data_IF_311274723587
#
_entry.id   IF_311274723587
#
_cell.length_a   1.000
_cell.length_b   1.000
_cell.length_c   1.000
_cell.angle_alpha   90.00
_cell.angle_beta   90.00
_cell.angle_gamma   90.00
#
_symmetry.space_group_name_H-M   'P 1'
#
loop_
_entity.id
_entity.type
_entity.pdbx_description
1 polymer ?
#
# COMPACT_ATOMS: atom_id res chain seq x y z
N UNK A 1 18.78 9.46 13.32
CA UNK A 1 17.44 10.19 12.74
C UNK A 1 15.83 9.59 13.72
N UNK A 2 15.56 10.83 14.45
CA UNK A 2 14.34 10.71 15.16
C UNK A 2 13.19 10.77 13.93
N UNK A 3 12.30 9.62 13.25
CA UNK A 3 11.03 9.70 12.94
C UNK A 3 9.74 10.27 14.03
N UNK A 4 9.82 11.89 14.00
CA UNK A 4 8.99 12.20 14.84
C UNK A 4 7.54 11.97 14.16
N UNK A 5 6.84 11.06 14.94
CA UNK A 5 5.26 11.10 14.63
C UNK A 5 4.25 12.25 15.07
N UNK A 6 3.98 12.51 13.86
CA UNK A 6 3.09 13.45 13.80
C UNK A 6 1.61 12.84 13.40
N UNK A 7 0.38 13.34 14.52
CA UNK A 7 -0.39 12.58 14.70
C UNK A 7 -1.17 14.13 14.33
N UNK A 8 -2.23 13.72 13.02
CA UNK A 8 -2.96 15.29 12.88
C UNK A 8 -4.29 14.70 13.18
N UNK A 9 -4.34 16.23 13.63
CA UNK A 9 -6.07 15.77 14.34
C UNK A 9 -6.94 16.47 13.08
N UNK A 10 -8.18 15.90 12.70
CA UNK A 10 -8.86 16.75 11.64
C UNK A 10 -9.83 18.07 12.33
N UNK A 11 -9.40 18.98 11.30
CA UNK A 11 -10.38 19.84 10.80
C UNK A 11 -11.54 20.03 9.67
N UNK A 12 -11.70 20.94 9.34
CA UNK A 12 -12.87 20.70 8.54
C UNK A 12 -12.34 21.36 7.31
N UNK A 13 -12.63 21.55 6.29
CA UNK A 13 -11.90 21.87 4.73
C UNK A 13 -12.59 22.92 4.31
N UNK A 14 -11.83 23.64 4.25
CA UNK A 14 -12.37 25.28 3.56
C UNK A 14 -12.85 25.14 1.86
N UNK A 15 -13.91 25.74 1.93
CA UNK A 15 -14.08 25.84 0.28
C UNK A 15 -13.82 25.87 -0.60
N UNK A 16 -13.88 25.28 -1.76
CA UNK A 16 -13.28 25.57 -3.44
C UNK A 16 -13.90 26.58 -3.80
N UNK A 17 -12.95 27.44 -4.95
CA UNK A 17 -12.74 28.50 -5.20
C UNK A 17 -12.36 28.00 -6.09
N UNK A 18 -13.24 28.08 -8.03
CA UNK A 18 -13.03 27.92 -8.84
C UNK A 18 -11.27 28.36 -9.78
N UNK A 19 -10.35 27.12 -9.83
CA UNK A 19 -8.77 27.68 -10.62
C UNK A 19 -8.79 26.60 -11.27
N UNK A 20 -8.56 26.66 -12.39
CA UNK A 20 -8.50 25.33 -13.38
C UNK A 20 -7.12 24.70 -12.58
N UNK A 21 -7.89 22.73 -12.80
CA UNK A 21 -6.69 22.27 -11.94
C UNK A 21 -5.28 21.76 -12.81
N UNK A 22 -4.56 22.57 -12.05
CA UNK A 22 -2.67 22.58 -12.68
C UNK A 22 -1.85 21.23 -12.91
N UNK A 23 -2.89 19.97 -13.23
CA UNK A 23 -2.31 18.29 -12.91
C UNK A 23 -2.30 17.71 -14.09
N UNK A 24 -3.24 18.65 -15.51
CA UNK A 24 -3.27 17.90 -17.01
C UNK A 24 -1.73 17.29 -17.35
N UNK A 25 -0.80 17.79 -16.72
CA UNK A 25 0.32 16.92 -18.13
C UNK A 25 1.36 16.46 -16.75
N UNK A 26 0.45 15.76 -15.67
CA UNK A 26 1.31 15.20 -14.63
C UNK A 26 1.07 13.55 -14.79
N UNK A 27 1.62 12.86 -16.32
CA UNK A 27 1.55 11.67 -16.23
C UNK A 27 2.79 10.96 -16.47
N UNK A 28 3.19 9.84 -15.47
CA UNK A 28 4.47 9.48 -15.67
C UNK A 28 5.31 10.00 -13.95
N UNK A 29 5.70 8.97 -13.68
CA UNK A 29 6.58 8.95 -12.43
C UNK A 29 7.26 10.10 -12.56
N UNK A 30 7.24 10.98 -11.07
CA UNK A 30 7.90 11.85 -10.61
C UNK A 30 9.67 11.77 -11.07
N UNK A 31 10.03 12.67 -11.47
CA UNK A 31 11.10 12.77 -11.51
C UNK A 31 12.39 12.98 -10.13
N UNK A 32 13.19 12.34 -9.63
CA UNK A 32 13.94 12.00 -8.67
C UNK A 32 15.73 12.49 -8.98
N UNK A 33 15.87 13.44 -7.76
CA UNK A 33 17.41 13.82 -7.33
C UNK A 33 18.25 13.23 -8.43
N UNK A 34 18.46 12.08 -7.64
CA UNK A 34 19.33 10.96 -8.07
C UNK A 34 19.61 10.18 -9.55
N UNK A 35 17.76 10.31 -9.98
CA UNK A 35 17.63 10.01 -11.44
C UNK A 35 16.95 8.34 -11.28
N UNK A 36 17.22 7.80 -9.81
CA UNK A 36 16.68 6.55 -9.45
C UNK A 36 15.28 6.38 -9.39
N UNK A 37 14.94 5.12 -9.04
CA UNK A 37 13.09 4.75 -9.07
C UNK A 37 12.70 5.83 -8.10
N UNK A 38 11.47 5.95 -8.00
CA UNK A 38 10.37 6.80 -6.68
C UNK A 38 10.56 5.91 -5.95
N UNK A 39 10.69 6.11 -4.37
CA UNK A 39 10.54 5.79 -3.39
C UNK A 39 9.10 5.96 -3.12
N UNK A 40 8.54 4.52 -2.32
CA UNK A 40 7.43 4.54 -2.18
C UNK A 40 7.04 3.89 -0.30
N UNK A 41 7.38 4.74 0.21
CA UNK A 41 7.24 4.38 1.64
C UNK A 41 5.79 3.97 2.38
N UNK A 42 5.82 2.59 2.90
CA UNK A 42 4.47 2.11 3.40
C UNK A 42 4.51 1.31 4.72
N UNK A 43 3.47 1.48 5.35
CA UNK A 43 3.18 1.15 6.59
C UNK A 43 1.32 0.52 6.75
N UNK A 44 1.66 -1.07 7.41
CA UNK A 44 0.44 -1.48 6.89
C UNK A 44 -0.14 -1.87 8.02
N UNK A 45 -1.07 -2.04 8.39
CA UNK A 45 -2.09 -1.79 9.61
C UNK A 45 -3.47 -2.99 9.13
N UNK A 46 -3.80 -3.41 9.91
CA UNK A 46 -4.42 -5.22 9.97
C UNK A 46 -5.35 -4.66 10.65
N UNK A 47 -6.71 -5.10 10.64
CA UNK A 47 -7.59 -4.31 11.30
C UNK A 47 -8.09 -5.86 12.00
N UNK A 48 -8.19 -6.10 10.74
CA UNK A 48 -9.12 -7.95 10.47
C UNK A 48 -8.89 -8.75 9.77
N UNK A 49 -9.32 -10.03 9.78
CA UNK A 49 -8.93 -11.48 9.33
C UNK A 49 -9.69 -12.74 9.52
N UNK A 50 -11.21 -12.08 8.43
CA UNK A 50 -12.26 -13.02 8.44
C UNK A 50 -11.86 -14.42 7.30
N UNK A 51 -11.36 -15.42 8.43
CA UNK A 51 -11.57 -16.85 8.03
C UNK A 51 -12.48 -17.48 7.63
N UNK A 52 -13.67 -17.29 7.77
CA UNK A 52 -14.82 -17.57 7.19
C UNK A 52 -15.07 -18.87 8.61
N UNK A 53 -15.67 -20.15 7.93
CA UNK A 53 -15.40 -20.50 8.79
C UNK A 53 -14.55 -22.24 9.29
N UNK A 54 -14.19 -22.36 10.67
CA UNK A 54 -13.33 -23.31 11.13
C UNK A 54 -12.87 -24.42 9.78
N UNK A 55 -13.59 -25.08 9.34
CA UNK A 55 -13.80 -26.13 8.43
C UNK A 55 -13.37 -26.04 7.05
N UNK A 56 -13.60 -24.40 6.85
CA UNK A 56 -12.63 -23.87 5.36
C UNK A 56 -11.18 -23.69 5.60
N UNK A 57 -10.87 -23.74 7.03
CA UNK A 57 -9.38 -23.41 7.32
C UNK A 57 -8.39 -24.41 6.84
N UNK A 58 -8.81 -25.55 6.97
CA UNK A 58 -8.18 -26.75 6.36
C UNK A 58 -8.37 -27.26 5.05
N UNK A 59 -8.70 -26.69 4.26
CA UNK A 59 -8.86 -26.59 2.93
C UNK A 59 -8.44 -25.81 1.56
N UNK A 60 -7.36 -25.20 2.00
CA UNK A 60 -6.69 -24.35 2.05
C UNK A 60 -7.66 -23.06 1.23
N UNK A 61 -8.50 -22.17 2.27
CA UNK A 61 -9.31 -21.19 2.27
C UNK A 61 -8.69 -20.29 1.50
N UNK A 62 -10.09 -19.54 0.89
CA UNK A 62 -9.92 -17.80 1.08
C UNK A 62 -10.26 -17.37 2.21
N UNK A 63 -9.17 -16.31 2.53
CA UNK A 63 -9.44 -15.48 4.04
C UNK A 63 -9.80 -14.14 3.47
N UNK A 64 -10.90 -13.14 3.87
CA UNK A 64 -11.11 -11.62 4.00
C UNK A 64 -9.74 -11.06 4.63
N UNK A 65 -9.32 -10.09 4.39
CA UNK A 65 -8.35 -9.29 5.07
C UNK A 65 -8.58 -7.74 4.94
N UNK A 66 -8.72 -7.21 5.75
CA UNK A 66 -9.26 -5.83 5.85
C UNK A 66 -8.02 -4.68 7.10
N UNK A 67 -7.67 -3.61 6.37
CA UNK A 67 -7.33 -2.82 7.02
C UNK A 67 -6.46 -1.12 6.35
N UNK A 68 -5.63 -0.85 6.97
CA UNK A 68 -5.20 0.57 6.30
C UNK A 68 -4.22 0.51 5.93
N UNK A 69 -3.82 1.26 4.70
CA UNK A 69 -2.29 1.17 4.19
C UNK A 69 -1.99 2.59 4.22
N UNK A 70 -1.22 3.17 4.72
CA UNK A 70 -0.51 4.72 4.70
C UNK A 70 0.56 4.00 3.68
N UNK A 71 0.49 5.37 2.92
CA UNK A 71 1.22 5.51 1.73
C UNK A 71 2.54 6.90 1.71
N UNK A 72 3.88 7.28 1.32
CA UNK A 72 4.23 8.19 1.83
C UNK A 72 4.97 8.48 -0.20
N UNK A 73 5.29 8.79 -0.69
CA UNK A 73 6.20 9.01 -1.78
C UNK A 73 6.53 11.07 -2.08
N UNK A 74 7.63 11.12 -2.82
CA UNK A 74 7.91 12.10 -3.15
C UNK A 74 7.57 13.09 -4.75
N UNK A 75 6.76 14.08 -4.98
CA UNK A 75 6.69 14.35 -6.15
C UNK A 75 6.91 15.88 -6.54
N UNK A 76 8.17 16.56 -7.05
CA UNK A 76 8.35 17.99 -6.49
C UNK A 76 7.59 18.68 -7.37
N UNK A 77 7.09 18.26 -8.46
CA UNK A 77 5.95 18.65 -9.06
C UNK A 77 4.78 19.53 -8.65
N UNK A 78 4.64 18.62 -7.42
CA UNK A 78 3.27 19.13 -6.75
C UNK A 78 3.94 20.09 -5.23
N UNK A 79 5.04 20.91 -4.94
CA UNK A 79 5.76 21.40 -3.98
C UNK A 79 4.47 22.55 -3.69
N UNK A 80 4.41 23.11 -2.78
CA UNK A 80 3.64 24.30 -2.43
C UNK A 80 3.87 25.07 -1.06
N UNK A 81 3.85 26.29 -1.33
CA UNK A 81 3.90 27.12 0.30
C UNK A 81 3.50 26.43 1.42
N UNK A 82 2.24 26.03 1.53
CA UNK A 82 1.53 25.35 2.54
C UNK A 82 1.22 24.03 2.56
N UNK A 83 1.05 23.19 3.50
CA UNK A 83 0.44 21.82 3.15
C UNK A 83 -1.16 22.24 2.82
N UNK A 84 -1.48 20.85 2.54
CA UNK A 84 -3.03 21.53 1.49
C UNK A 84 -3.45 19.80 1.12
N UNK A 85 -4.47 19.71 1.70
CA UNK A 85 -5.80 18.09 1.44
C UNK A 85 -5.45 18.40 -0.06
N UNK A 86 -5.45 17.02 -0.70
CA UNK A 86 -5.60 17.53 -1.75
C UNK A 86 -6.76 16.08 -2.40
N UNK A 87 -7.15 15.89 -3.74
CA UNK A 87 -8.01 14.72 -3.89
C UNK A 87 -6.60 14.49 -5.38
N UNK A 88 -6.32 13.42 -5.82
CA UNK A 88 -5.62 12.89 -6.46
C UNK A 88 -5.75 12.13 -8.14
N UNK A 89 -7.18 13.00 -8.02
CA UNK A 89 -7.69 12.88 -9.49
C UNK A 89 -6.57 13.29 -10.93
N UNK A 90 -5.91 14.08 -11.20
CA UNK A 90 -5.00 14.25 -11.97
C UNK A 90 -3.07 14.42 -11.35
N UNK A 91 -2.54 14.19 -9.90
CA UNK A 91 -1.88 13.82 -9.55
C UNK A 91 -1.19 11.87 -9.87
N UNK A 92 0.60 12.39 -10.23
CA UNK A 92 0.95 11.20 -10.20
C UNK A 92 0.28 10.28 -9.13
N UNK A 93 0.53 9.05 -9.01
CA UNK A 93 0.06 8.34 -7.93
C UNK A 93 0.95 6.80 -8.25
N UNK A 94 1.41 6.36 -7.04
CA UNK A 94 2.05 4.77 -7.62
C UNK A 94 1.03 3.94 -7.73
N UNK A 95 0.89 3.05 -8.76
CA UNK A 95 0.66 2.11 -9.01
C UNK A 95 0.35 0.64 -7.96
N UNK A 96 -0.25 0.87 -6.94
CA UNK A 96 -0.09 0.00 -5.61
C UNK A 96 -1.32 -1.17 -5.35
N UNK A 97 -0.90 -2.23 -5.65
CA UNK A 97 -1.84 -3.50 -5.72
C UNK A 97 -2.03 -4.22 -4.58
N UNK A 98 -2.71 -5.01 -4.18
CA UNK A 98 -2.71 -6.58 -3.83
C UNK A 98 -2.64 -7.20 -4.83
N UNK A 99 -0.95 -8.20 -5.19
CA UNK A 99 -0.74 -8.62 -6.38
C UNK A 99 -1.21 -10.13 -6.40
N UNK A 100 -1.63 -10.70 -5.25
CA UNK A 100 -2.38 -12.15 -5.04
C UNK A 100 -3.26 -12.29 -4.36
N UNK A 101 -4.18 -11.28 -4.57
CA UNK A 101 -5.72 -11.19 -4.16
C UNK A 101 -6.21 -12.12 -5.18
N UNK A 102 -6.84 -13.57 -4.78
CA UNK A 102 -8.29 -14.36 -4.90
C UNK A 102 -9.49 -13.17 -5.72
N UNK A 103 -9.47 -12.28 -5.69
CA UNK A 103 -10.50 -11.23 -6.40
C UNK A 103 -10.21 -11.14 -8.03
N UNK A 104 -10.95 -10.76 -9.04
CA UNK A 104 -10.73 -10.49 -10.25
C UNK A 104 -9.97 -9.17 -10.32
N UNK A 105 -8.71 -8.88 -11.16
CA UNK A 105 -8.06 -7.96 -11.07
C UNK A 105 -8.00 -7.15 -9.60
N UNK A 106 -6.47 -7.23 -9.20
CA UNK A 106 -6.44 -6.84 -7.92
C UNK A 106 -6.87 -4.87 -8.60
N UNK A 107 -7.52 -3.99 -8.48
CA UNK A 107 -7.68 -2.61 -8.36
C UNK A 107 -6.23 -2.01 -7.64
N UNK A 108 -6.52 -0.98 -8.12
CA UNK A 108 -5.27 0.54 -7.09
C UNK A 108 -5.81 0.57 -5.87
N UNK A 109 -5.35 0.57 -5.12
CA UNK A 109 -5.28 0.77 -3.98
C UNK A 109 -5.73 2.21 -3.55
N UNK A 110 -4.84 3.09 -4.40
CA UNK A 110 -4.95 4.73 -4.73
C UNK A 110 -5.73 5.06 -5.59
N UNK A 111 -6.63 5.56 -5.71
CA UNK A 111 -7.72 6.35 -6.93
C UNK A 111 -7.36 7.67 -7.00
N UNK A 112 -8.10 8.07 -7.87
CA UNK A 112 -8.44 9.81 -8.22
C UNK A 112 -9.19 9.69 -7.25
N UNK A 113 -9.53 9.83 -6.69
CA UNK A 113 -10.71 9.89 -5.63
C UNK A 113 -10.21 9.81 -3.86
N UNK A 114 -8.87 9.16 -3.97
CA UNK A 114 -7.77 9.33 -2.87
C UNK A 114 -7.40 10.71 -2.36
N UNK A 115 -7.79 10.70 -1.36
CA UNK A 115 -7.32 12.16 -0.59
C UNK A 115 -5.94 11.97 -0.08
N UNK A 116 -4.99 13.20 -0.46
CA UNK A 116 -3.92 13.21 0.25
C UNK A 116 -3.29 14.38 0.68
N UNK A 117 -2.53 14.50 2.20
CA UNK A 117 -1.66 15.30 2.61
C UNK A 117 -0.15 15.89 1.67
N UNK A 118 -1.12 16.93 0.83
CA UNK A 118 0.69 17.36 -0.13
C UNK A 118 1.29 18.43 1.15
N UNK A 119 2.51 17.82 1.59
CA UNK A 119 3.85 18.90 2.39
C UNK A 119 4.16 20.13 1.78
N UNK A 120 5.00 21.17 1.74
CA UNK A 120 5.38 21.67 1.02
C UNK A 120 6.70 21.80 0.34
N UNK A 121 7.42 20.56 0.59
CA UNK A 121 8.02 20.01 -0.02
C UNK A 121 7.74 18.77 -1.09
N UNK A 122 6.70 18.67 -1.74
CA UNK A 122 6.34 18.09 -2.29
C UNK A 122 6.37 16.55 -2.07
N UNK A 123 6.06 16.16 -0.99
CA UNK A 123 5.95 14.82 -0.24
C UNK A 123 3.96 14.62 -0.30
N UNK A 124 3.91 13.80 -0.50
CA UNK A 124 2.23 13.34 -0.16
C UNK A 124 2.29 11.98 0.61
N UNK A 125 1.38 12.18 1.63
CA UNK A 125 0.92 11.37 2.36
C UNK A 125 -0.50 10.90 2.37
N UNK A 126 -0.96 9.67 1.37
CA UNK A 126 -2.07 9.17 1.71
C UNK A 126 -2.33 7.70 2.62
N UNK A 127 -3.97 7.51 3.16
CA UNK A 127 -4.11 6.63 4.10
C UNK A 127 -5.63 5.94 3.22
N UNK A 128 -5.31 4.17 2.52
CA UNK A 128 -6.07 3.79 2.28
C UNK A 128 -6.36 2.52 2.46
N UNK A 129 -7.80 2.48 2.09
CA UNK A 129 -8.14 1.24 3.02
C UNK A 129 -7.86 -0.06 1.95
N UNK A 130 -7.41 -1.06 2.74
CA UNK A 130 -7.00 -2.70 1.87
C UNK A 130 -7.80 -3.43 2.41
N UNK A 131 -8.72 -4.06 1.22
CA UNK A 131 -9.38 -5.19 1.28
C UNK A 131 -9.45 -6.31 0.58
N UNK A 132 -9.31 -7.55 0.76
CA UNK A 132 -8.64 -8.73 -0.22
C UNK A 132 -9.00 -9.73 0.30
N UNK A 133 -9.26 -10.92 -0.38
CA UNK A 133 -9.39 -12.41 -0.30
C UNK A 133 -8.00 -12.89 -0.93
N UNK A 134 -7.55 -13.68 0.15
CA UNK A 134 -6.09 -14.28 0.38
C UNK A 134 -6.06 -15.63 0.07
N UNK A 135 -5.49 -16.47 -0.02
CA UNK A 135 -5.10 -17.96 0.39
C UNK A 135 -4.42 -17.83 1.53
N UNK A 136 -5.43 -18.91 2.48
CA UNK A 136 -4.11 -19.10 3.72
C UNK A 136 -3.36 -20.48 3.52
N UNK A 137 -2.57 -20.13 3.84
CA UNK A 137 -1.26 -20.87 3.68
C UNK A 137 -0.69 -21.89 5.26
N UNK A 138 -1.18 -23.34 5.31
CA UNK A 138 -0.53 -23.94 6.74
C UNK A 138 1.04 -23.37 6.79
N UNK A 139 1.11 -23.08 7.87
CA UNK A 139 2.42 -22.60 8.47
C UNK A 139 2.87 -23.85 9.68
N UNK A 140 4.40 -24.68 9.33
CA UNK A 140 4.38 -25.44 10.65
C UNK A 140 3.44 -26.04 11.30
N UNK A 141 3.63 -26.33 12.61
CA UNK A 141 3.04 -27.42 13.74
C UNK A 141 1.69 -26.88 13.85
N UNK A 142 0.66 -26.61 13.05
CA UNK A 142 -0.61 -26.14 13.28
C UNK A 142 -0.93 -24.61 13.15
N UNK A 143 0.01 -24.03 13.13
CA UNK A 143 -0.40 -22.44 12.54
C UNK A 143 -0.82 -22.15 11.13
N UNK A 144 -1.35 -20.92 10.42
CA UNK A 144 -1.52 -20.45 9.98
C UNK A 144 -0.73 -19.60 9.28
N UNK A 145 -0.91 -19.37 8.43
CA UNK A 145 -0.27 -18.04 7.58
C UNK A 145 -0.88 -16.99 6.24
N UNK A 146 -1.27 -15.81 7.04
CA UNK A 146 -1.67 -15.06 5.51
C UNK A 146 -0.31 -14.26 5.03
N UNK A 147 -0.30 -13.84 3.29
CA UNK A 147 0.58 -13.45 2.81
C UNK A 147 -0.09 -12.54 2.18
N UNK A 148 -0.08 -11.22 2.08
CA UNK A 148 0.00 -10.68 0.70
C UNK A 148 1.10 -9.38 0.45
N UNK A 149 0.43 -9.79 -0.88
CA UNK A 149 2.05 -8.90 -1.35
C UNK A 149 1.66 -7.82 -2.61
N UNK A 150 2.25 -6.35 -1.81
CA UNK A 150 1.71 -5.55 -1.85
C UNK A 150 2.91 -4.93 -3.24
N UNK A 151 2.51 -4.41 -4.38
CA UNK A 151 3.45 -3.72 -5.51
C UNK A 151 2.67 -3.25 -6.51
N UNK A 152 3.12 -2.98 -8.20
CA UNK A 152 2.77 -2.81 -8.51
C UNK A 152 2.79 -3.81 -9.92
N UNK A 153 1.82 -3.74 -11.02
CA UNK A 153 1.85 -4.13 -12.33
C UNK A 153 2.31 -3.04 -13.59
N UNK A 154 2.40 -2.36 -12.99
CA UNK A 154 2.50 -1.45 -14.35
C UNK A 154 3.70 -0.87 -14.42
N UNK A 155 4.85 -0.91 -13.28
CA UNK A 155 6.06 0.13 -12.50
C UNK A 155 6.94 -1.01 -11.99
N UNK A 156 7.92 -0.97 -13.25
CA UNK A 156 9.45 -1.73 -12.72
C UNK A 156 9.82 -1.32 -11.76
N UNK A 157 11.01 -2.33 -11.38
CA UNK A 157 12.25 -1.73 -9.56
C UNK A 157 12.84 -0.35 -10.10
N UNK A 158 12.77 0.09 -11.77
CA UNK A 158 13.51 1.25 -12.40
C UNK A 158 12.72 2.20 -12.26
N UNK A 159 11.63 1.95 -12.09
CA UNK A 159 10.53 2.87 -11.83
C UNK A 159 10.34 3.29 -10.12
N UNK A 160 9.79 2.51 -9.92
CA UNK A 160 9.17 2.77 -8.17
C UNK A 160 10.03 1.53 -7.56
N UNK A 161 10.59 1.95 -6.23
CA UNK A 161 10.75 1.08 -5.12
C UNK A 161 9.54 1.25 -4.33
N UNK A 162 9.35 -0.03 -3.51
CA UNK A 162 8.58 0.14 -2.41
C UNK A 162 9.20 -0.41 -1.10
N UNK A 163 8.87 0.37 -0.33
CA UNK A 163 9.77 0.31 1.42
C UNK A 163 8.91 0.33 2.47
N UNK A 164 9.38 -0.60 3.40
CA UNK A 164 8.16 -0.66 4.80
C UNK A 164 8.20 0.29 5.53
N UNK A 165 7.98 0.91 6.19
CA UNK A 165 8.34 1.78 6.93
C UNK A 165 8.52 1.60 8.65
N UNK A 166 8.27 0.43 8.43
CA UNK A 166 8.42 -1.01 9.84
C UNK A 166 8.60 -1.98 9.34
N UNK A 167 9.39 -2.87 10.24
CA UNK A 167 9.59 -4.30 10.18
C UNK A 167 8.43 -5.53 10.09
N UNK A 168 7.52 -4.74 10.78
CA UNK A 168 6.48 -5.71 11.46
C UNK A 168 5.52 -4.83 10.90
N UNK A 169 3.98 -5.61 10.28
CA UNK A 169 2.40 -4.98 10.19
C UNK A 169 2.06 -4.53 11.90
N UNK A 170 1.24 -3.63 11.60
CA UNK A 170 0.66 -3.26 12.79
C UNK A 170 -0.34 -4.05 12.82
N UNK A 171 -0.49 -5.27 13.68
CA UNK A 171 -1.66 -5.68 14.20
C UNK A 171 -2.67 -4.98 16.03
N UNK A 172 -2.32 -4.32 16.31
CA UNK A 172 -2.45 -3.45 17.63
C UNK A 172 -3.99 -3.40 17.97
N UNK A 173 -4.72 -2.99 16.16
CA UNK A 173 -6.66 -3.05 16.51
C UNK A 173 -6.74 -4.07 15.47
N UNK A 174 -6.05 -5.41 15.48
CA UNK A 174 -6.72 -6.61 14.79
C UNK A 174 -7.93 -7.17 15.86
N UNK A 175 -9.54 -6.80 15.40
CA UNK A 175 -10.15 -7.52 15.89
C UNK A 175 -10.82 -8.39 14.64
N UNK A 176 -10.65 -9.58 15.16
CA UNK A 176 -11.24 -10.46 14.55
C UNK A 176 -10.79 -12.35 14.97
N UNK A 177 -12.09 -12.95 15.38
CA UNK A 177 -11.84 -14.57 16.69
C UNK A 177 -10.71 -14.30 17.43
N UNK A 178 -11.31 -14.54 18.38
CA UNK A 178 -10.47 -14.98 19.81
C UNK A 178 -10.19 -15.76 20.05
N UNK A 179 -9.93 -16.73 18.90
CA UNK A 179 -9.28 -18.32 18.18
C UNK A 179 -7.79 -18.38 17.64
N UNK A 180 -7.57 -16.99 17.14
CA UNK A 180 -6.21 -16.71 16.24
C UNK A 180 -5.72 -15.80 16.66
N UNK A 181 -5.14 -15.60 17.77
CA UNK A 181 -4.16 -14.18 18.13
C UNK A 181 -2.79 -14.00 16.89
N UNK A 182 -2.41 -12.88 16.50
CA UNK A 182 -1.33 -12.95 15.57
C UNK A 182 -0.36 -13.20 16.53
N UNK A 183 0.53 -14.43 16.12
CA UNK A 183 1.64 -14.70 16.71
C UNK A 183 3.22 -14.20 16.71
N UNK A 184 3.07 -13.74 14.90
CA UNK A 184 4.16 -13.35 14.57
C UNK A 184 4.07 -12.63 13.51
N UNK A 185 4.46 -11.56 13.17
CA UNK A 185 4.11 -10.20 11.72
C UNK A 185 5.69 -10.24 10.97
N UNK A 186 5.44 -10.02 9.91
CA UNK A 186 6.65 -8.75 9.39
C UNK A 186 5.78 -8.75 7.77
N UNK A 187 7.19 -7.59 7.75
CA UNK A 187 6.78 -6.64 6.66
C UNK A 187 7.80 -6.57 5.69
N UNK A 188 8.69 -6.99 4.68
CA UNK A 188 9.76 -6.94 3.91
C UNK A 188 9.57 -6.55 2.50
N UNK A 189 10.23 -5.57 2.09
CA UNK A 189 10.80 -5.21 0.96
C UNK A 189 11.34 -6.73 -0.01
N UNK A 190 10.77 -6.94 -1.25
CA UNK A 190 10.61 -7.61 -2.07
C UNK A 190 10.72 -7.22 -3.51
N UNK A 191 11.76 -8.30 -4.02
CA UNK A 191 11.31 -7.92 -5.89
C UNK A 191 10.90 -9.33 -6.61
N UNK A 192 10.37 -9.18 -7.38
CA UNK A 192 9.75 -10.36 -8.05
C UNK A 192 10.51 -10.05 -9.74
N UNK A 193 10.29 -11.28 -10.47
CA UNK A 193 10.29 -11.45 -12.00
C UNK A 193 9.01 -11.63 -12.52
N UNK A 194 8.96 -11.04 -13.71
CA UNK A 194 7.35 -11.24 -14.48
C UNK A 194 7.75 -11.13 -15.57
N UNK A 195 7.20 -11.66 -16.72
CA UNK A 195 7.27 -12.30 -18.21
C UNK A 195 6.43 -10.71 -19.17
N UNK A 196 7.23 -9.83 -19.28
CA UNK A 196 7.00 -8.90 -20.24
C UNK A 196 6.14 -9.58 -21.40
N UNK A 197 5.25 -8.67 -21.91
CA UNK A 197 4.88 -8.57 -23.58
C UNK A 197 5.89 -8.38 -24.51
N UNK A 198 6.82 -9.64 -25.14
CA UNK A 198 7.90 -10.02 -25.32
C UNK A 198 9.04 -11.21 -24.66
N UNK A 199 8.67 -11.02 -23.89
CA UNK A 199 9.46 -12.89 -23.59
C UNK A 199 10.21 -12.50 -22.61
N UNK A 200 10.86 -10.82 -22.68
CA UNK A 200 11.83 -10.57 -21.62
C UNK A 200 11.23 -10.61 -20.18
N UNK A 201 11.84 -11.04 -19.25
CA UNK A 201 12.18 -10.76 -17.19
C UNK A 201 12.34 -9.96 -17.24
N UNK A 202 11.21 -8.94 -16.69
CA UNK A 202 11.00 -7.37 -15.94
C UNK A 202 11.28 -7.92 -14.08
N UNK A 203 12.19 -7.10 -13.77
CA UNK A 203 12.18 -7.08 -12.08
C UNK A 203 10.84 -6.04 -11.78
N UNK A 204 9.87 -6.34 -10.93
CA UNK A 204 9.32 -5.21 -10.01
C UNK A 204 9.40 -5.55 -8.88
N UNK A 205 9.13 -4.30 -8.30
CA UNK A 205 9.40 -3.86 -6.43
C UNK A 205 8.09 -4.42 -5.81
N UNK A 206 8.04 -4.52 -4.76
CA UNK A 206 6.92 -5.01 -4.37
C UNK A 206 7.11 -5.14 -2.28
N UNK A 207 6.25 -5.15 -1.43
CA UNK A 207 6.64 -5.81 -0.11
C UNK A 207 5.40 -6.89 0.22
N UNK A 208 6.22 -7.90 0.76
CA UNK A 208 5.50 -8.94 1.16
C UNK A 208 4.99 -8.45 2.88
N UNK A 209 3.68 -8.33 3.30
CA UNK A 209 3.33 -8.33 4.77
C UNK A 209 2.74 -10.33 5.05
N UNK A 210 3.14 -10.77 6.02
CA UNK A 210 3.03 -12.01 6.72
C UNK A 210 2.76 -11.81 7.74
N UNK A 211 1.50 -13.18 8.25
CA UNK A 211 0.76 -12.55 9.44
C UNK A 211 0.58 -14.12 9.38
N UNK A 212 1.40 -14.69 10.68
CA UNK A 212 1.01 -15.73 11.30
C UNK A 212 -0.17 -16.10 12.75
N UNK A 213 -0.82 -17.07 12.63
CA UNK A 213 -1.99 -17.26 13.73
C UNK A 213 -2.36 -18.45 13.89
#
# INVERSE_FOLDING_TARGET
MLHQRVTVIAGAPPGDEDGGSPFSELQGPPPTVDGGPVRVLTLLKINDIDVGDAAAVENHSLCTVSGWLHVEWSDPRVCRPSNARVTLGRAWRPDLRVLNSASEAAAPLIGDQTEALVLRHGWLLATVRVQCRVRVTKHDSGSHAVRLRLGSHLLTSEDVMFHPLDEAVDVTHLTGNDRFGARRTSLVADTFQARHFGGEFVTFSSIVATIVF
#
